data_IF_800440401049
#
_entry.id   IF_800440401049
#
_cell.length_a   1.000
_cell.length_b   1.000
_cell.length_c   1.000
_cell.angle_alpha   90.00
_cell.angle_beta   90.00
_cell.angle_gamma   90.00
#
_symmetry.space_group_name_H-M   'P 1'
#
loop_
_entity.id
_entity.type
_entity.pdbx_description
1 polymer ?
#
# COMPACT_ATOMS: atom_id res chain seq x y z
N UNK A 1 -39.26 23.80 -58.35
CA UNK A 1 -38.63 22.63 -58.23
C UNK A 1 -37.90 21.62 -57.58
N UNK A 2 -36.24 22.53 -57.51
CA UNK A 2 -35.08 22.01 -57.41
C UNK A 2 -34.83 22.01 -55.70
N UNK A 3 -35.43 22.45 -54.77
CA UNK A 3 -34.47 22.88 -53.74
C UNK A 3 -34.89 21.44 -52.48
N UNK A 4 -36.12 20.85 -52.67
CA UNK A 4 -35.90 19.62 -51.47
C UNK A 4 -34.98 18.81 -51.61
N UNK A 5 -34.09 18.17 -53.10
CA UNK A 5 -33.49 17.41 -52.75
C UNK A 5 -31.92 18.05 -52.53
N UNK A 6 -31.38 19.13 -52.45
CA UNK A 6 -30.26 19.17 -52.20
C UNK A 6 -30.08 19.75 -50.59
N UNK A 7 -31.62 19.79 -50.06
CA UNK A 7 -31.24 19.88 -48.17
C UNK A 7 -31.58 18.35 -47.83
N UNK A 8 -32.26 17.27 -48.54
CA UNK A 8 -32.11 16.32 -48.22
C UNK A 8 -30.44 15.74 -47.99
N UNK A 9 -29.79 16.08 -48.93
CA UNK A 9 -28.47 15.69 -49.07
C UNK A 9 -27.56 16.13 -48.11
N UNK A 10 -27.98 17.05 -47.64
CA UNK A 10 -27.29 18.27 -46.24
C UNK A 10 -27.72 17.42 -44.73
N UNK A 11 -28.85 17.29 -44.66
CA UNK A 11 -29.59 16.63 -43.71
C UNK A 11 -28.70 14.88 -43.73
N UNK A 12 -28.45 14.28 -44.66
CA UNK A 12 -28.19 13.24 -44.86
C UNK A 12 -26.71 13.28 -44.42
N UNK A 13 -25.90 14.03 -44.95
CA UNK A 13 -24.15 14.42 -44.38
C UNK A 13 -24.24 14.85 -43.29
N UNK A 14 -24.78 15.75 -42.88
CA UNK A 14 -24.96 15.98 -41.43
C UNK A 14 -24.76 14.87 -40.37
N UNK A 15 -25.79 13.94 -40.70
CA UNK A 15 -26.39 12.34 -40.08
C UNK A 15 -25.18 11.68 -40.23
N UNK A 16 -24.46 11.53 -41.33
CA UNK A 16 -23.68 10.64 -41.73
C UNK A 16 -22.31 11.34 -41.03
N UNK A 17 -21.76 12.46 -40.91
CA UNK A 17 -20.65 12.97 -40.50
C UNK A 17 -20.96 13.18 -38.61
N UNK A 18 -21.85 13.04 -38.00
CA UNK A 18 -22.80 12.48 -36.78
C UNK A 18 -22.58 10.79 -36.78
N UNK A 19 -22.36 10.27 -37.18
CA UNK A 19 -22.49 8.47 -37.29
C UNK A 19 -21.09 8.38 -37.18
N UNK A 20 -20.04 8.72 -38.09
CA UNK A 20 -18.71 8.90 -38.12
C UNK A 20 -18.20 9.48 -37.20
N UNK A 21 -18.19 10.25 -36.04
CA UNK A 21 -17.86 11.34 -35.46
C UNK A 21 -17.95 10.13 -33.72
N UNK A 22 -19.30 9.57 -34.13
CA UNK A 22 -19.65 8.98 -32.52
C UNK A 22 -18.87 7.54 -32.80
N UNK A 23 -19.16 7.13 -33.82
CA UNK A 23 -18.11 5.76 -34.46
C UNK A 23 -16.26 5.94 -33.94
N UNK A 24 -15.81 6.88 -34.37
CA UNK A 24 -14.44 7.11 -33.99
C UNK A 24 -14.52 7.42 -32.38
N UNK A 25 -15.06 8.31 -32.12
CA UNK A 25 -15.23 8.73 -30.49
C UNK A 25 -15.37 7.40 -30.09
N UNK A 26 -16.19 6.61 -29.95
CA UNK A 26 -16.45 5.09 -29.83
C UNK A 26 -15.07 4.31 -29.21
N UNK A 27 -14.71 4.65 -30.79
CA UNK A 27 -13.36 3.61 -30.56
C UNK A 27 -11.79 3.88 -30.15
N UNK A 28 -12.19 5.33 -29.65
CA UNK A 28 -11.55 5.90 -28.80
C UNK A 28 -11.57 5.21 -27.61
N UNK A 29 -12.32 5.14 -27.29
CA UNK A 29 -12.93 5.11 -25.85
C UNK A 29 -12.99 3.42 -25.20
N UNK A 30 -12.59 2.38 -26.86
CA UNK A 30 -12.71 1.26 -26.44
C UNK A 30 -11.01 0.58 -26.90
N UNK A 31 -10.03 1.59 -27.19
CA UNK A 31 -8.50 1.42 -27.24
C UNK A 31 -8.08 0.78 -25.98
N UNK A 32 -7.79 -0.01 -25.21
CA UNK A 32 -7.38 -0.21 -24.49
C UNK A 32 -5.89 -0.19 -24.13
N UNK A 33 -5.06 0.72 -24.71
CA UNK A 33 -3.91 1.15 -24.76
C UNK A 33 -3.54 2.50 -23.58
N UNK A 34 -5.20 3.26 -23.50
CA UNK A 34 -5.38 4.12 -22.51
C UNK A 34 -5.44 4.09 -20.64
N UNK A 35 -4.25 2.71 -20.65
CA UNK A 35 -4.32 1.57 -19.41
C UNK A 35 -3.40 3.28 -18.27
N UNK A 36 -3.34 4.26 -18.20
CA UNK A 36 -2.68 5.36 -16.92
C UNK A 36 -4.09 6.18 -16.73
N UNK A 37 -3.98 5.63 -15.32
CA UNK A 37 -5.06 6.22 -14.66
C UNK A 37 -5.77 7.49 -14.18
N UNK A 38 -4.07 8.47 -14.64
CA UNK A 38 -4.31 9.73 -14.16
C UNK A 38 -4.84 10.48 -15.79
N UNK A 39 -4.02 9.69 -16.76
CA UNK A 39 -4.56 10.24 -18.47
C UNK A 39 -5.62 9.86 -18.57
N UNK A 40 -6.26 8.71 -18.39
CA UNK A 40 -7.46 8.24 -18.71
C UNK A 40 -8.71 8.81 -17.77
N UNK A 41 -8.80 9.66 -16.61
CA UNK A 41 -9.57 10.41 -15.86
C UNK A 41 -9.57 11.96 -16.71
N UNK A 42 -8.49 12.33 -17.19
CA UNK A 42 -8.19 13.61 -17.32
C UNK A 42 -8.85 13.95 -18.93
N UNK A 43 -8.61 12.99 -19.89
CA UNK A 43 -8.82 12.51 -21.32
C UNK A 43 -10.56 12.37 -20.71
N UNK A 44 -10.78 11.51 -19.95
CA UNK A 44 -12.62 11.12 -19.65
C UNK A 44 -13.37 12.04 -19.51
N UNK A 45 -12.71 13.16 -18.60
CA UNK A 45 -13.24 14.47 -18.07
C UNK A 45 -13.38 15.65 -19.43
N UNK A 46 -12.27 15.35 -20.34
CA UNK A 46 -12.18 16.37 -21.45
C UNK A 46 -13.39 15.99 -22.40
N UNK A 47 -13.15 14.38 -22.37
CA UNK A 47 -14.19 14.03 -23.27
C UNK A 47 -15.49 13.68 -22.69
N UNK A 48 -16.20 13.69 -21.71
CA UNK A 48 -17.57 14.08 -21.22
C UNK A 48 -18.11 15.61 -21.81
N UNK A 49 -16.89 16.38 -21.47
CA UNK A 49 -17.39 17.48 -21.62
C UNK A 49 -17.38 18.42 -22.66
N UNK A 50 -16.22 18.12 -23.40
CA UNK A 50 -16.69 18.28 -24.79
C UNK A 50 -17.71 17.52 -25.70
N UNK A 51 -17.62 16.17 -25.33
CA UNK A 51 -18.52 15.87 -25.74
C UNK A 51 -20.14 16.07 -26.05
N UNK A 52 -20.65 16.55 -24.22
CA UNK A 52 -21.92 16.94 -23.97
C UNK A 52 -22.06 18.38 -24.58
N UNK A 53 -21.13 19.46 -24.91
CA UNK A 53 -21.10 20.52 -25.72
C UNK A 53 -20.86 20.29 -27.02
N UNK A 54 -21.07 19.37 -27.82
CA UNK A 54 -20.92 19.13 -29.22
C UNK A 54 -21.92 18.48 -29.47
N UNK A 55 -22.76 17.80 -28.83
CA UNK A 55 -23.98 16.95 -28.78
C UNK A 55 -25.05 18.29 -28.81
N UNK A 56 -24.77 19.24 -27.61
CA UNK A 56 -25.82 20.41 -27.50
C UNK A 56 -25.61 21.61 -28.84
N UNK A 57 -24.65 21.21 -29.35
CA UNK A 57 -24.41 22.50 -30.88
C UNK A 57 -25.41 21.59 -31.98
N UNK A 58 -24.93 20.62 -32.40
CA UNK A 58 -25.92 19.20 -33.22
C UNK A 58 -26.78 20.07 -32.80
N UNK A 59 -27.60 19.65 -31.18
CA UNK A 59 -28.60 19.80 -31.26
C UNK A 59 -29.35 20.73 -31.56
N UNK A 60 -28.61 22.39 -31.48
CA UNK A 60 -29.38 23.59 -31.48
C UNK A 60 -29.76 24.05 -33.10
N UNK A 61 -27.40 23.26 -34.05
CA UNK A 61 -28.01 22.86 -35.37
C UNK A 61 -28.98 22.50 -36.26
N UNK A 62 -29.78 21.37 -35.70
CA UNK A 62 -30.83 20.88 -35.91
C UNK A 62 -31.83 21.36 -36.11
N UNK A 63 -32.37 21.95 -35.08
CA UNK A 63 -33.45 23.41 -34.72
C UNK A 63 -33.00 23.78 -35.14
N UNK A 64 -32.66 24.43 -35.38
CA UNK A 64 -31.78 25.73 -36.80
C UNK A 64 -32.58 25.33 -38.09
N UNK A 65 -31.58 24.30 -38.50
CA UNK A 65 -31.84 23.68 -39.83
C UNK A 65 -33.52 23.51 -40.48
N UNK A 66 -34.60 23.12 -39.10
CA UNK A 66 -35.05 22.81 -39.05
C UNK A 66 -36.58 23.95 -39.36
N UNK A 67 -35.86 25.13 -38.62
CA UNK A 67 -36.76 26.27 -38.87
C UNK A 67 -36.29 26.47 -39.80
N UNK A 68 -35.78 26.58 -40.92
CA UNK A 68 -34.88 27.49 -42.15
C UNK A 68 -35.81 26.84 -42.99
N UNK A 69 -36.08 24.92 -42.97
CA UNK A 69 -36.60 24.58 -44.07
C UNK A 69 -38.21 24.21 -44.19
N UNK A 70 -39.03 25.00 -43.02
CA UNK A 70 -40.57 25.19 -42.96
C UNK A 70 -41.11 26.96 -43.61
N UNK A 71 -41.55 27.00 -44.43
CA UNK A 71 -42.39 28.10 -44.87
C UNK A 71 -43.40 28.23 -43.81
N UNK A 72 -44.07 27.37 -43.57
CA UNK A 72 -45.54 26.78 -42.38
C UNK A 72 -45.50 25.95 -41.50
N UNK A 73 -44.66 26.06 -40.16
CA UNK A 73 -44.07 25.38 -39.08
C UNK A 73 -45.64 24.40 -38.96
N UNK A 74 -45.74 23.18 -38.65
CA UNK A 74 -46.92 22.67 -37.96
C UNK A 74 -46.63 22.19 -36.57
N UNK A 75 -47.56 23.14 -35.54
CA UNK A 75 -47.14 22.60 -34.13
C UNK A 75 -46.67 21.29 -33.51
N UNK A 76 -47.56 20.26 -34.21
CA UNK A 76 -47.30 18.90 -34.13
C UNK A 76 -45.92 18.71 -34.25
N UNK A 77 -45.37 18.91 -35.25
CA UNK A 77 -44.22 18.40 -35.56
C UNK A 77 -42.54 19.13 -34.68
N UNK A 78 -42.68 20.44 -34.11
CA UNK A 78 -42.00 21.40 -32.90
C UNK A 78 -42.06 20.11 -31.47
N UNK A 79 -43.41 20.14 -31.43
CA UNK A 79 -43.95 18.88 -29.98
C UNK A 79 -42.62 18.14 -29.74
N UNK A 80 -42.59 16.94 -30.79
CA UNK A 80 -41.63 16.09 -30.79
C UNK A 80 -39.99 16.82 -30.52
N UNK A 81 -39.73 17.68 -30.80
CA UNK A 81 -38.39 18.10 -30.55
C UNK A 81 -38.51 19.05 -29.01
N UNK A 82 -39.29 19.47 -29.03
CA UNK A 82 -39.39 20.18 -27.73
C UNK A 82 -39.23 18.92 -26.47
N UNK A 83 -39.89 17.86 -26.48
CA UNK A 83 -39.77 17.06 -25.41
C UNK A 83 -38.62 16.38 -25.80
N UNK A 84 -38.10 15.89 -26.32
CA UNK A 84 -36.62 16.01 -26.64
C UNK A 84 -35.33 16.47 -25.95
N UNK A 85 -35.64 17.80 -26.03
CA UNK A 85 -34.74 18.85 -25.55
C UNK A 85 -34.76 18.69 -24.26
N UNK A 86 -36.29 18.85 -23.55
CA UNK A 86 -36.64 18.72 -22.18
C UNK A 86 -35.64 17.73 -21.42
N UNK A 87 -36.14 16.12 -22.02
CA UNK A 87 -35.16 14.98 -21.52
C UNK A 87 -33.48 14.81 -21.82
N UNK A 88 -33.18 15.79 -22.63
CA UNK A 88 -31.83 15.90 -23.09
C UNK A 88 -31.02 17.14 -22.32
N UNK A 89 -32.09 18.00 -21.51
CA UNK A 89 -31.49 19.03 -20.59
C UNK A 89 -30.99 18.28 -19.25
N UNK A 90 -31.70 17.12 -18.82
CA UNK A 90 -31.68 16.57 -17.50
C UNK A 90 -30.91 15.80 -17.34
N UNK A 91 -30.62 14.95 -18.73
CA UNK A 91 -29.53 13.81 -18.64
C UNK A 91 -28.04 14.10 -18.87
N UNK A 92 -27.63 15.57 -19.74
CA UNK A 92 -26.71 16.15 -20.13
C UNK A 92 -25.92 17.12 -19.19
N UNK A 93 -27.28 18.02 -18.33
CA UNK A 93 -26.87 19.03 -17.21
C UNK A 93 -25.85 18.36 -16.14
N UNK A 94 -24.65 19.19 -15.95
CA UNK A 94 -23.65 18.94 -14.85
C UNK A 94 -24.24 18.97 -13.46
N UNK A 95 -24.02 18.07 -13.13
CA UNK A 95 -24.75 18.47 -11.38
C UNK A 95 -24.49 19.33 -10.70
N UNK A 96 -24.38 20.23 -10.76
CA UNK A 96 -24.22 21.33 -10.23
C UNK A 96 -25.41 22.71 -10.59
N UNK A 97 -25.61 22.62 -11.89
CA UNK A 97 -26.28 23.76 -12.38
C UNK A 97 -28.16 22.74 -12.26
N UNK A 98 -28.62 21.81 -11.46
CA UNK A 98 -30.17 21.24 -11.05
C UNK A 98 -30.96 22.96 -11.19
N UNK A 99 -31.05 23.68 -10.68
CA UNK A 99 -31.88 25.10 -10.24
C UNK A 99 -31.71 25.59 -12.10
N UNK A 100 -30.71 25.19 -12.70
CA UNK A 100 -30.87 26.44 -14.13
C UNK A 100 -31.42 25.31 -15.10
N UNK A 101 -31.35 23.49 -14.86
CA UNK A 101 -32.13 22.80 -15.78
C UNK A 101 -33.72 23.39 -15.58
N UNK A 102 -33.83 23.08 -14.03
CA UNK A 102 -35.42 23.20 -13.61
C UNK A 102 -35.65 24.42 -14.49
N UNK A 103 -35.06 25.72 -14.39
CA UNK A 103 -35.44 27.07 -15.28
C UNK A 103 -35.60 26.78 -16.60
N UNK A 104 -34.90 26.09 -17.41
CA UNK A 104 -35.40 25.61 -18.65
C UNK A 104 -36.25 24.64 -18.69
N UNK A 105 -36.63 23.61 -18.42
CA UNK A 105 -37.64 23.52 -18.32
C UNK A 105 -38.91 23.83 -18.27
N UNK A 106 -39.13 24.62 -16.96
CA UNK A 106 -40.38 26.04 -16.69
C UNK A 106 -40.47 26.69 -17.99
N UNK A 107 -39.33 27.30 -18.39
CA UNK A 107 -39.38 28.17 -19.68
C UNK A 107 -40.05 27.30 -20.76
N UNK A 108 -39.49 26.17 -21.11
CA UNK A 108 -39.84 25.29 -22.31
C UNK A 108 -41.63 24.90 -21.83
N UNK A 109 -42.20 24.81 -21.22
CA UNK A 109 -43.14 24.32 -20.84
C UNK A 109 -44.39 25.85 -20.99
N UNK A 110 -43.70 27.11 -20.61
CA UNK A 110 -44.77 28.08 -21.25
C UNK A 110 -44.10 28.59 -22.65
N UNK A 111 -43.19 28.54 -23.19
CA UNK A 111 -43.03 28.60 -24.11
C UNK A 111 -43.75 28.23 -25.53
N UNK A 112 -44.06 26.73 -25.31
CA UNK A 112 -44.96 26.36 -26.27
C UNK A 112 -46.26 26.35 -26.55
N UNK A 113 -47.40 26.49 -25.31
CA UNK A 113 -48.59 27.22 -25.58
C UNK A 113 -48.49 28.68 -25.92
N UNK A 114 -47.35 29.78 -25.92
CA UNK A 114 -47.18 31.23 -26.26
C UNK A 114 -46.92 30.81 -27.90
N UNK A 115 -46.38 30.11 -28.16
CA UNK A 115 -45.81 29.76 -30.09
C UNK A 115 -47.64 29.21 -30.30
N UNK A 116 -47.96 28.12 -29.49
CA UNK A 116 -49.37 27.81 -30.31
C UNK A 116 -50.42 28.61 -30.34
N UNK A 117 -50.47 29.90 -29.05
CA UNK A 117 -51.59 30.55 -29.69
C UNK A 117 -51.32 31.98 -30.91
N UNK A 118 -50.12 32.04 -30.58
CA UNK A 118 -49.69 32.85 -31.70
C UNK A 118 -49.79 32.46 -33.11
N UNK A 119 -49.51 31.32 -33.40
CA UNK A 119 -49.58 30.53 -34.82
C UNK A 119 -51.40 30.07 -34.90
N UNK A 120 -52.10 30.13 -34.15
CA UNK A 120 -53.19 29.01 -34.09
C UNK A 120 -54.10 29.68 -34.78
N UNK A 121 -54.53 29.43 -35.88
CA UNK A 121 -55.68 29.68 -36.76
C UNK A 121 -56.81 28.86 -36.18
N UNK A 122 -57.75 29.92 -36.01
CA UNK A 122 -59.16 29.12 -35.05
C UNK A 122 -59.50 27.39 -35.94
N UNK A 123 -59.36 26.47 -35.41
CA UNK A 123 -58.79 24.92 -35.99
C UNK A 123 -59.94 24.06 -34.84
N UNK A 124 -61.13 23.34 -35.27
CA UNK A 124 -62.05 23.16 -34.30
C UNK A 124 -61.27 22.05 -33.19
N UNK A 125 -60.07 21.69 -33.13
CA UNK A 125 -59.41 20.56 -32.55
C UNK A 125 -58.46 21.44 -31.93
N UNK A 126 -58.16 22.79 -31.59
CA UNK A 126 -57.19 23.58 -30.70
C UNK A 126 -56.63 22.75 -29.62
N UNK A 127 -57.99 22.74 -28.48
CA UNK A 127 -57.62 22.63 -27.32
C UNK A 127 -57.24 21.68 -26.85
N UNK A 128 -57.91 20.16 -27.49
CA UNK A 128 -57.41 19.24 -27.36
C UNK A 128 -56.19 18.78 -27.36
N UNK A 129 -55.50 19.51 -28.81
CA UNK A 129 -54.13 19.25 -28.91
C UNK A 129 -53.03 19.77 -28.12
N UNK A 130 -53.46 21.32 -27.34
CA UNK A 130 -52.84 21.68 -26.30
C UNK A 130 -53.43 20.87 -25.33
N UNK A 131 -53.80 20.37 -25.13
CA UNK A 131 -53.83 19.74 -23.59
C UNK A 131 -53.43 18.23 -23.66
N UNK A 132 -53.37 17.75 -24.85
CA UNK A 132 -52.65 16.78 -24.86
C UNK A 132 -50.88 16.64 -25.12
N UNK A 133 -50.36 18.12 -25.80
CA UNK A 133 -49.32 18.05 -26.02
C UNK A 133 -48.67 18.69 -24.52
N UNK A 134 -49.25 19.36 -23.87
CA UNK A 134 -48.59 20.06 -22.39
C UNK A 134 -49.00 18.62 -21.42
N UNK A 135 -49.62 17.44 -21.51
CA UNK A 135 -49.78 16.52 -20.78
C UNK A 135 -48.30 15.35 -21.36
N UNK A 136 -47.98 15.74 -22.92
CA UNK A 136 -46.30 14.69 -23.24
C UNK A 136 -45.17 15.90 -22.48
N UNK A 137 -45.23 17.05 -22.94
CA UNK A 137 -44.07 17.55 -22.22
C UNK A 137 -43.54 17.51 -20.76
N UNK A 138 -44.82 17.65 -20.20
CA UNK A 138 -44.92 17.41 -18.41
C UNK A 138 -44.21 16.10 -18.04
N UNK A 139 -44.87 14.99 -18.99
CA UNK A 139 -44.63 13.91 -19.03
C UNK A 139 -43.03 13.43 -19.52
N UNK A 140 -42.37 13.84 -20.11
CA UNK A 140 -41.05 14.37 -20.92
C UNK A 140 -40.22 14.50 -19.48
N UNK A 141 -40.76 16.08 -18.88
CA UNK A 141 -39.55 16.59 -18.06
C UNK A 141 -39.84 15.66 -16.59
N UNK A 142 -40.74 15.61 -16.31
CA UNK A 142 -41.01 14.39 -14.94
C UNK A 142 -39.84 13.18 -15.00
N UNK A 143 -39.88 12.37 -15.92
CA UNK A 143 -39.03 11.99 -16.26
C UNK A 143 -37.97 11.86 -16.26
N UNK A 144 -37.36 13.38 -17.24
CA UNK A 144 -35.70 13.92 -17.21
C UNK A 144 -35.68 13.75 -15.50
N UNK A 145 -36.32 14.66 -14.45
CA UNK A 145 -36.16 14.96 -13.36
C UNK A 145 -35.72 13.96 -12.61
N UNK A 146 -36.49 12.39 -12.62
CA UNK A 146 -36.38 11.68 -12.46
C UNK A 146 -35.15 10.62 -12.60
N UNK A 147 -34.36 10.83 -13.66
CA UNK A 147 -33.66 10.05 -14.59
C UNK A 147 -32.23 11.03 -13.77
N UNK A 148 -32.08 12.14 -13.46
CA UNK A 148 -31.43 13.18 -12.44
C UNK A 148 -31.32 12.69 -11.21
N UNK A 149 -32.23 12.25 -10.72
CA UNK A 149 -32.08 12.16 -9.31
C UNK A 149 -31.76 10.63 -8.79
N UNK A 150 -32.07 9.85 -9.86
CA UNK A 150 -31.37 8.45 -9.86
C UNK A 150 -29.83 8.54 -9.96
N UNK A 151 -28.98 9.22 -11.27
CA UNK A 151 -28.03 9.32 -11.68
C UNK A 151 -27.15 10.16 -10.47
N UNK A 152 -27.92 10.77 -9.86
CA UNK A 152 -26.65 11.61 -8.81
C UNK A 152 -26.87 10.80 -7.26
N UNK A 153 -27.77 9.52 -6.97
CA UNK A 153 -27.90 8.79 -6.23
C UNK A 153 -27.08 8.12 -6.36
N UNK A 154 -27.04 7.58 -7.71
CA UNK A 154 -25.63 6.60 -8.28
C UNK A 154 -24.31 6.81 -8.17
N UNK A 155 -24.11 8.26 -8.44
CA UNK A 155 -23.20 8.73 -8.17
C UNK A 155 -22.49 9.04 -6.83
N UNK A 156 -23.12 9.62 -6.22
CA UNK A 156 -22.99 10.25 -4.52
C UNK A 156 -22.57 8.91 -3.89
N UNK A 157 -23.45 7.62 -4.48
CA UNK A 157 -23.25 5.82 -3.73
C UNK A 157 -21.97 5.36 -4.39
N UNK A 158 -21.73 5.89 -5.54
CA UNK A 158 -20.29 4.98 -5.83
C UNK A 158 -19.09 5.55 -5.02
N UNK A 159 -19.06 7.34 -5.02
CA UNK A 159 -18.05 7.84 -4.44
C UNK A 159 -17.89 7.92 -2.93
N UNK A 160 -19.03 7.56 -1.93
CA UNK A 160 -19.15 7.06 -0.83
C UNK A 160 -18.44 5.67 -0.54
N UNK A 161 -18.62 4.51 -1.20
CA UNK A 161 -17.80 3.38 -1.85
C UNK A 161 -16.88 3.45 -1.99
N UNK A 162 -16.62 4.27 -2.92
CA UNK A 162 -14.95 4.70 -3.33
C UNK A 162 -14.10 4.79 -1.88
N UNK A 163 -14.86 6.05 -1.63
CA UNK A 163 -13.66 6.45 -0.08
C UNK A 163 -14.30 5.63 0.83
N UNK A 164 -15.02 4.76 1.15
CA UNK A 164 -14.93 3.62 2.14
C UNK A 164 -14.12 2.61 2.06
N UNK A 165 -13.46 1.76 0.82
CA UNK A 165 -12.87 0.76 0.30
C UNK A 165 -11.49 1.51 0.51
N UNK A 166 -11.15 2.77 0.35
CA UNK A 166 -10.06 3.55 0.27
C UNK A 166 -9.77 3.65 1.88
N UNK A 167 -10.79 3.67 2.27
CA UNK A 167 -10.33 3.87 4.39
C UNK A 167 -9.86 2.80 4.59
N UNK A 168 -10.69 1.79 4.25
CA UNK A 168 -10.48 0.37 4.62
C UNK A 168 -8.91 -0.22 4.35
N UNK A 169 -8.38 0.35 2.63
CA UNK A 169 -6.86 -0.30 2.23
C UNK A 169 -6.27 0.37 3.17
N UNK A 170 -6.13 1.53 3.77
CA UNK A 170 -5.12 2.79 4.70
C UNK A 170 -5.42 1.73 5.85
N UNK A 171 -6.33 1.26 6.31
CA UNK A 171 -6.49 0.56 7.76
C UNK A 171 -5.41 -0.87 7.81
N UNK A 172 -5.93 -1.46 6.25
CA UNK A 172 -5.04 -3.15 6.59
C UNK A 172 -3.62 -2.89 6.02
N UNK A 173 -3.25 -1.91 5.29
CA UNK A 173 -1.95 -1.68 5.11
C UNK A 173 -1.39 -1.07 6.62
N UNK A 174 -1.78 -0.35 7.21
CA UNK A 174 -1.11 0.47 8.89
C UNK A 174 -0.99 -1.26 9.92
N UNK A 175 -2.54 -2.01 9.76
CA UNK A 175 -2.40 -3.53 10.37
C UNK A 175 -1.60 -4.38 10.11
N UNK A 176 -1.28 -4.43 8.48
CA UNK A 176 0.04 -5.14 7.89
C UNK A 176 1.06 -4.92 7.97
N UNK A 177 1.59 -3.66 8.14
CA UNK A 177 2.89 -2.90 8.67
C UNK A 177 3.46 -3.20 10.22
N UNK A 178 2.14 -3.05 10.79
CA UNK A 178 2.49 -3.28 12.28
C UNK A 178 2.71 -4.93 12.83
N UNK A 179 2.17 -6.11 12.18
CA UNK A 179 1.98 -7.31 12.27
C UNK A 179 3.21 -7.47 11.50
N UNK A 180 3.67 -7.48 10.30
CA UNK A 180 5.03 -7.19 10.30
C UNK A 180 6.48 -6.87 10.91
N UNK A 181 6.49 -5.57 11.90
CA UNK A 181 7.21 -5.18 12.71
C UNK A 181 7.09 -6.02 13.92
N UNK A 182 5.89 -6.40 14.40
CA UNK A 182 5.91 -7.75 15.40
C UNK A 182 6.59 -9.12 14.86
N UNK A 183 6.14 -9.47 14.08
CA UNK A 183 6.87 -10.76 13.58
C UNK A 183 8.09 -10.42 13.21
N UNK A 184 8.90 -9.93 12.72
CA UNK A 184 9.85 -9.34 12.79
C UNK A 184 11.39 -9.21 14.00
N UNK A 185 10.64 -8.81 15.04
CA UNK A 185 10.91 -8.47 16.31
C UNK A 185 11.44 -9.89 17.11
N UNK A 186 10.31 -10.95 16.92
CA UNK A 186 10.64 -11.75 17.04
C UNK A 186 11.33 -13.24 16.11
N UNK A 187 11.46 -13.09 14.95
CA UNK A 187 11.97 -13.75 14.04
C UNK A 187 12.76 -13.04 13.22
N UNK A 188 14.18 -13.97 12.47
CA UNK A 188 15.02 -12.91 11.53
C UNK A 188 14.36 -12.93 10.70
N UNK A 189 14.17 -11.74 9.83
CA UNK A 189 13.91 -11.16 8.66
C UNK A 189 14.10 -12.83 7.35
N UNK A 190 15.02 -13.23 7.28
CA UNK A 190 15.34 -14.42 6.23
C UNK A 190 14.57 -15.40 6.52
N UNK A 191 14.17 -16.01 8.10
CA UNK A 191 12.94 -17.04 8.29
C UNK A 191 11.65 -16.58 8.29
N UNK A 192 11.17 -15.37 8.21
CA UNK A 192 10.11 -14.58 8.26
C UNK A 192 9.43 -14.86 6.85
N UNK A 193 10.49 -14.52 6.08
CA UNK A 193 10.29 -14.63 4.65
C UNK A 193 9.54 -15.83 4.19
N UNK A 194 10.53 -17.14 4.99
CA UNK A 194 10.38 -18.20 4.47
C UNK A 194 9.07 -18.67 5.21
N UNK A 195 8.74 -18.09 5.90
CA UNK A 195 7.38 -19.32 6.43
C UNK A 195 6.48 -18.62 5.65
N UNK A 196 6.05 -17.02 5.39
CA UNK A 196 5.04 -16.45 4.98
C UNK A 196 5.07 -17.11 3.82
N UNK A 197 5.98 -17.32 2.73
CA UNK A 197 5.69 -18.38 1.42
C UNK A 197 5.42 -20.08 1.79
N UNK A 198 5.58 -20.40 3.03
CA UNK A 198 5.13 -22.04 2.92
C UNK A 198 3.44 -22.06 3.65
N UNK A 199 3.03 -20.96 4.60
CA UNK A 199 1.86 -20.50 4.43
C UNK A 199 0.98 -20.00 3.46
N UNK A 200 1.59 -19.86 1.99
CA UNK A 200 0.79 -19.33 1.46
C UNK A 200 0.32 -20.82 0.36
N UNK A 201 1.02 -21.51 0.75
CA UNK A 201 1.02 -22.62 -0.19
C UNK A 201 0.26 -24.08 0.63
N UNK A 202 -0.71 -24.52 0.56
CA UNK A 202 -1.76 -25.48 0.28
C UNK A 202 -1.32 -26.66 0.83
N UNK A 203 0.10 -26.56 1.19
CA UNK A 203 0.63 -28.09 2.29
C UNK A 203 0.24 -28.52 2.94
N UNK A 204 -0.68 -29.40 3.60
CA UNK A 204 -1.81 -30.02 4.71
C UNK A 204 -0.95 -30.16 6.12
N UNK A 205 0.11 -29.57 6.19
CA UNK A 205 0.65 -29.83 7.90
C UNK A 205 1.45 -28.53 7.51
N UNK A 206 0.58 -27.31 8.10
CA UNK A 206 1.24 -26.04 8.60
C UNK A 206 2.49 -26.34 9.82
N UNK A 207 2.48 -26.78 10.71
CA UNK A 207 3.00 -26.90 11.92
C UNK A 207 4.79 -27.76 11.97
N UNK A 208 4.71 -28.65 11.06
CA UNK A 208 5.03 -29.91 11.06
C UNK A 208 7.19 -29.72 9.85
N UNK A 209 7.09 -28.41 9.62
CA UNK A 209 8.05 -28.18 8.31
C UNK A 209 8.89 -27.84 9.54
N UNK A 210 10.18 -28.19 10.02
CA UNK A 210 11.20 -27.39 10.95
C UNK A 210 12.19 -26.67 10.03
N UNK A 211 12.32 -25.07 10.28
CA UNK A 211 12.94 -24.61 9.50
C UNK A 211 14.32 -24.81 10.17
N UNK A 212 15.17 -25.32 9.48
CA UNK A 212 16.70 -25.39 9.96
C UNK A 212 17.49 -25.00 8.78
N UNK A 213 18.67 -24.26 8.60
CA UNK A 213 20.07 -24.22 7.77
C UNK A 213 21.12 -24.19 8.56
N UNK A 214 22.40 -25.18 8.06
CA UNK A 214 23.23 -25.51 8.27
C UNK A 214 24.29 -24.47 8.16
N UNK A 215 25.23 -23.67 8.54
CA UNK A 215 25.92 -22.60 8.20
C UNK A 215 27.53 -22.83 8.66
N UNK A 216 28.67 -22.61 7.96
CA UNK A 216 29.90 -23.32 8.19
C UNK A 216 30.45 -21.73 8.20
N UNK A 217 31.81 -22.02 9.45
CA UNK A 217 32.50 -20.91 9.33
C UNK A 217 31.68 -19.58 9.80
N UNK A 218 31.43 -19.58 10.92
CA UNK A 218 30.04 -18.53 12.07
C UNK A 218 31.43 -18.42 13.13
N UNK A 219 31.33 -17.17 13.44
CA UNK A 219 31.84 -17.05 14.61
C UNK A 219 31.10 -16.46 15.72
N UNK A 220 30.88 -17.22 17.01
CA UNK A 220 30.44 -16.97 17.37
C UNK A 220 30.35 -16.23 19.19
N UNK A 221 29.99 -15.46 19.61
CA UNK A 221 30.26 -14.32 21.01
C UNK A 221 29.47 -14.40 22.06
N UNK A 222 30.10 -15.08 22.81
CA UNK A 222 29.33 -15.10 24.42
C UNK A 222 30.06 -13.24 24.83
N UNK A 223 28.95 -13.17 25.72
CA UNK A 223 29.47 -11.59 26.49
C UNK A 223 28.71 -11.81 27.89
N UNK A 224 29.14 -12.06 28.90
CA UNK A 224 29.05 -12.05 30.04
C UNK A 224 29.07 -11.03 31.56
N UNK A 225 28.66 -10.28 32.35
CA UNK A 225 28.77 -9.64 33.24
C UNK A 225 29.57 -10.17 34.55
N UNK A 226 30.44 -9.58 34.30
CA UNK A 226 31.46 -10.25 35.99
C UNK A 226 30.79 -9.85 37.34
N UNK A 227 30.33 -10.75 38.20
CA UNK A 227 30.10 -10.31 39.17
C UNK A 227 28.13 -9.78 39.27
N UNK A 228 27.59 -10.29 38.35
CA UNK A 228 26.38 -9.95 38.14
C UNK A 228 25.52 -10.50 39.32
N UNK A 229 25.45 -11.98 39.72
CA UNK A 229 24.82 -11.97 41.40
C UNK A 229 25.44 -11.58 42.49
N UNK A 230 26.23 -10.97 42.43
CA UNK A 230 26.50 -9.85 43.73
C UNK A 230 25.64 -8.95 43.50
N UNK A 231 25.74 -7.93 42.17
CA UNK A 231 24.92 -7.49 41.93
C UNK A 231 23.20 -7.15 41.95
N UNK A 232 22.69 -8.54 41.46
CA UNK A 232 22.00 -8.49 41.50
C UNK A 232 20.60 -8.57 42.95
N UNK A 233 21.56 -9.47 43.89
CA UNK A 233 21.27 -9.83 45.42
C UNK A 233 21.40 -8.32 45.69
N UNK A 234 21.77 -6.86 45.81
CA UNK A 234 21.99 -5.91 46.33
C UNK A 234 20.76 -4.30 46.00
N UNK A 235 20.97 -4.46 44.35
CA UNK A 235 19.95 -3.81 43.95
C UNK A 235 18.62 -4.13 43.99
N UNK A 236 17.45 -3.59 43.63
CA UNK A 236 16.18 -3.20 43.77
C UNK A 236 15.94 -4.02 42.04
N UNK A 237 14.86 -4.86 41.79
CA UNK A 237 14.84 -5.72 40.44
C UNK A 237 14.19 -4.64 39.13
N UNK A 238 13.67 -3.56 39.51
CA UNK A 238 13.36 -2.30 38.81
C UNK A 238 14.77 -1.74 38.39
N UNK A 239 15.79 -1.68 39.19
CA UNK A 239 16.38 -0.52 38.57
C UNK A 239 17.64 -1.45 38.15
N UNK A 240 17.93 -3.20 38.75
CA UNK A 240 18.78 -3.85 37.73
C UNK A 240 17.97 -4.34 36.29
N UNK A 241 16.69 -4.35 36.31
CA UNK A 241 16.03 -4.20 34.96
C UNK A 241 16.46 -2.93 33.91
N UNK A 242 16.69 -1.69 34.57
CA UNK A 242 16.62 -0.60 33.48
C UNK A 242 18.08 -0.75 33.40
N UNK A 243 19.15 -0.92 34.39
CA UNK A 243 20.90 -0.97 33.88
C UNK A 243 21.03 -2.29 32.91
N UNK A 244 20.20 -3.73 32.88
CA UNK A 244 20.64 -4.25 31.90
C UNK A 244 20.11 -3.59 30.41
N UNK A 245 18.64 -2.92 30.46
CA UNK A 245 17.82 -2.59 29.35
C UNK A 245 18.55 -1.93 28.47
N UNK A 246 19.29 -1.06 29.46
CA UNK A 246 20.56 0.33 28.77
C UNK A 246 21.83 -0.07 28.21
N UNK A 247 22.25 -1.20 28.56
CA UNK A 247 23.54 -1.80 28.78
C UNK A 247 23.12 -2.68 26.98
N UNK A 248 21.92 -3.72 27.30
CA UNK A 248 21.82 -4.60 25.94
C UNK A 248 21.31 -3.27 24.60
N UNK A 249 20.52 -2.24 25.09
CA UNK A 249 20.41 -1.55 24.08
C UNK A 249 21.57 -1.12 23.24
N UNK A 250 22.34 -0.46 23.66
CA UNK A 250 23.95 -0.44 23.30
C UNK A 250 24.63 -1.30 22.66
N UNK A 251 24.31 -2.63 22.86
CA UNK A 251 24.80 -3.86 22.47
C UNK A 251 23.98 -4.08 21.15
N UNK A 252 23.34 -3.88 21.23
CA UNK A 252 22.27 -3.86 19.91
C UNK A 252 22.41 -2.86 18.41
N UNK A 253 22.95 -1.83 19.46
CA UNK A 253 23.36 -0.77 18.57
C UNK A 253 24.95 -1.04 17.42
N UNK A 254 25.64 -1.83 18.46
CA UNK A 254 26.86 -2.33 18.41
C UNK A 254 26.97 -3.22 17.31
N UNK A 255 25.85 -4.09 17.95
CA UNK A 255 25.48 -5.17 16.49
C UNK A 255 25.12 -5.23 15.54
N UNK A 256 24.30 -3.80 15.01
CA UNK A 256 24.05 -3.70 14.20
C UNK A 256 25.02 -3.02 13.41
N UNK A 257 25.83 -2.47 13.79
CA UNK A 257 27.33 -1.53 13.22
C UNK A 257 28.35 -2.64 13.04
N UNK A 258 28.85 -3.87 13.89
CA UNK A 258 29.38 -4.68 13.19
C UNK A 258 28.77 -6.01 12.58
N UNK A 259 27.40 -5.86 12.16
CA UNK A 259 26.85 -6.50 11.25
C UNK A 259 26.42 -8.40 11.86
N UNK A 260 26.56 -8.13 12.94
CA UNK A 260 26.29 -9.10 14.00
C UNK A 260 24.91 -9.33 14.28
N UNK A 261 24.06 -10.82 14.17
CA UNK A 261 22.78 -11.39 14.97
C UNK A 261 23.34 -11.61 15.62
N UNK A 262 22.10 -10.65 16.89
CA UNK A 262 21.21 -11.33 17.77
C UNK A 262 20.50 -12.44 17.66
N UNK A 263 21.12 -13.53 18.87
CA UNK A 263 20.24 -14.82 18.85
C UNK A 263 19.38 -14.82 20.12
N UNK A 264 20.41 -14.26 21.32
CA UNK A 264 19.12 -14.49 22.68
C UNK A 264 19.97 -13.60 23.44
N UNK A 265 19.05 -13.33 24.92
CA UNK A 265 20.05 -12.71 26.02
C UNK A 265 19.47 -13.94 27.12
N UNK A 266 20.83 -14.10 27.94
CA UNK A 266 20.74 -15.40 28.80
C UNK A 266 20.77 -14.91 30.31
N UNK A 267 19.54 -14.36 30.71
CA UNK A 267 19.62 -13.66 31.83
C UNK A 267 20.88 -12.27 31.91
N UNK A 268 22.37 -12.40 32.23
CA UNK A 268 23.10 -11.35 32.51
C UNK A 268 24.12 -11.70 30.86
N UNK A 269 23.67 -12.83 30.12
CA UNK A 269 24.97 -13.00 29.16
C UNK A 269 23.80 -12.67 27.85
N UNK A 270 24.62 -11.69 27.05
CA UNK A 270 24.35 -11.08 25.60
C UNK A 270 25.18 -12.37 24.85
N UNK A 271 24.40 -13.01 23.74
CA UNK A 271 24.84 -14.35 22.73
C UNK A 271 24.34 -13.63 21.64
N UNK A 272 25.33 -13.75 20.84
CA UNK A 272 25.20 -13.01 19.07
C UNK A 272 26.20 -14.03 17.94
N UNK A 273 26.30 -14.06 16.78
CA UNK A 273 26.53 -14.58 15.84
C UNK A 273 27.09 -13.81 14.28
N UNK A 274 28.31 -13.57 14.00
CA UNK A 274 28.82 -13.39 12.82
C UNK A 274 29.28 -14.46 11.67
N UNK A 275 28.61 -13.83 10.48
CA UNK A 275 28.39 -15.27 9.24
C UNK A 275 27.82 -16.23 8.98
N UNK A 276 26.21 -15.82 9.64
CA UNK A 276 25.22 -16.18 9.13
C UNK A 276 24.13 -15.01 9.27
N UNK A 277 22.69 -15.15 8.43
CA UNK A 277 22.48 -15.76 7.64
C UNK A 277 23.22 -15.84 6.52
N UNK A 278 24.07 -14.43 6.46
CA UNK A 278 24.79 -14.27 5.50
C UNK A 278 26.12 -14.54 5.20
N UNK A 279 26.38 -15.63 4.95
CA UNK A 279 28.45 -15.75 4.73
C UNK A 279 29.31 -14.23 4.26
N UNK A 280 30.06 -14.35 5.43
CA UNK A 280 30.76 -13.30 5.03
C UNK A 280 32.27 -13.44 5.41
N UNK A 281 33.42 -13.30 4.99
CA UNK A 281 34.94 -13.59 5.25
C UNK A 281 35.64 -12.94 6.24
N UNK A 282 34.78 -11.79 6.78
CA UNK A 282 35.59 -10.75 7.29
C UNK A 282 35.02 -11.02 9.18
N UNK A 283 34.02 -12.23 9.14
CA UNK A 283 33.08 -12.46 10.26
C UNK A 283 34.00 -12.50 11.49
N UNK A 284 35.27 -12.88 11.72
CA UNK A 284 35.53 -13.37 12.87
C UNK A 284 36.26 -11.81 13.42
N UNK A 285 37.16 -11.18 12.34
CA UNK A 285 37.49 -9.72 12.51
C UNK A 285 36.44 -8.75 13.39
N UNK A 286 35.20 -9.01 12.76
CA UNK A 286 34.35 -8.15 13.31
C UNK A 286 33.69 -8.41 14.35
N UNK A 287 34.05 -9.84 14.63
CA UNK A 287 33.02 -10.04 15.81
C UNK A 287 34.09 -9.84 17.03
N UNK A 288 35.28 -10.34 16.55
CA UNK A 288 36.37 -9.42 17.69
C UNK A 288 36.35 -8.19 17.87
N UNK A 289 36.30 -7.18 17.10
CA UNK A 289 35.99 -5.65 17.35
C UNK A 289 34.60 -5.50 18.25
N UNK A 290 33.48 -5.74 17.87
CA UNK A 290 32.27 -5.72 18.55
C UNK A 290 32.62 -6.09 20.10
N UNK A 291 33.51 -7.83 20.13
CA UNK A 291 33.49 -7.90 21.58
C UNK A 291 34.78 -6.61 22.76
N UNK A 292 35.35 -6.20 21.82
CA UNK A 292 36.32 -5.10 22.03
C UNK A 292 35.88 -3.99 22.60
N UNK A 293 34.38 -3.34 21.28
CA UNK A 293 33.64 -2.67 22.14
C UNK A 293 32.53 -2.78 22.74
N UNK A 294 32.50 -3.98 23.18
CA UNK A 294 31.41 -4.26 24.66
C UNK A 294 32.25 -4.26 26.16
N UNK A 295 33.48 -4.56 25.91
CA UNK A 295 34.15 -4.33 26.98
C UNK A 295 34.36 -2.66 27.44
N UNK A 296 34.58 -1.92 26.29
CA UNK A 296 34.43 -0.51 26.48
C UNK A 296 33.19 -0.15 26.55
N UNK A 297 32.31 -0.25 26.17
CA UNK A 297 30.91 -0.23 26.14
C UNK A 297 30.46 -0.46 27.63
N UNK A 298 30.93 -1.17 28.38
CA UNK A 298 30.02 -1.26 29.82
C UNK A 298 31.45 -0.33 30.64
N UNK A 299 32.46 0.17 30.60
CA UNK A 299 33.54 0.57 31.53
C UNK A 299 32.25 2.42 31.51
N UNK A 300 31.46 2.76 30.38
CA UNK A 300 30.79 3.63 30.47
C UNK A 300 30.03 3.42 31.75
N UNK A 301 28.89 2.43 31.54
CA UNK A 301 27.78 2.24 32.23
C UNK A 301 28.75 1.98 33.54
N UNK A 302 29.53 1.29 34.06
CA UNK A 302 30.03 1.43 34.98
C UNK A 302 30.94 2.86 35.73
N UNK A 303 31.10 3.93 35.06
CA UNK A 303 31.13 5.13 35.90
C UNK A 303 29.54 5.38 36.12
N UNK A 304 28.59 5.68 35.06
CA UNK A 304 27.30 6.18 35.41
C UNK A 304 26.20 5.64 36.32
N UNK A 305 26.44 4.16 36.27
CA UNK A 305 26.07 3.46 37.51
C UNK A 305 26.70 3.33 38.76
N UNK A 306 28.06 3.88 38.87
CA UNK A 306 29.09 3.69 40.15
C UNK A 306 29.27 2.12 40.65
N UNK A 307 29.14 1.12 39.45
CA UNK A 307 28.87 -0.10 40.06
C UNK A 307 30.42 -0.77 40.11
N UNK A 308 30.57 -1.44 40.29
CA UNK A 308 32.48 -2.57 39.54
C UNK A 308 31.71 -3.30 39.31
N UNK A 309 30.71 -3.28 37.69
CA UNK A 309 30.84 -4.21 36.93
C UNK A 309 32.01 -4.20 35.50
N UNK A 310 32.22 -5.33 35.11
CA UNK A 310 33.41 -5.68 34.22
C UNK A 310 32.21 -7.04 33.29
N UNK A 311 33.23 -6.98 31.58
CA UNK A 311 32.62 -8.06 31.07
C UNK A 311 33.82 -8.91 30.63
N UNK A 312 33.18 -10.18 30.64
CA UNK A 312 33.66 -11.37 29.59
C UNK A 312 33.15 -11.57 28.51
N UNK A 313 34.26 -11.65 27.76
CA UNK A 313 33.89 -12.32 25.90
C UNK A 313 34.42 -13.00 25.59
N UNK A 314 33.46 -14.18 25.16
CA UNK A 314 34.21 -15.40 24.79
C UNK A 314 33.67 -15.19 23.26
N UNK A 315 34.63 -16.03 22.11
CA UNK A 315 34.51 -16.02 21.04
C UNK A 315 35.39 -17.31 20.53
N UNK A 316 34.36 -17.94 19.86
CA UNK A 316 34.73 -19.40 19.00
C UNK A 316 34.06 -19.18 17.52
N UNK A 317 34.97 -19.95 16.79
CA UNK A 317 34.80 -20.02 15.00
C UNK A 317 34.31 -21.53 14.91
N UNK A 318 33.44 -21.93 14.49
CA UNK A 318 32.34 -22.97 13.68
C UNK A 318 31.90 -23.23 13.07
N UNK A 319 30.89 -24.20 13.21
CA UNK A 319 29.53 -24.73 12.01
C UNK A 319 28.52 -24.62 13.12
N UNK A 320 27.37 -24.16 12.47
CA UNK A 320 25.96 -24.22 13.39
C UNK A 320 24.89 -24.45 12.30
N UNK A 321 23.78 -25.25 13.21
CA UNK A 321 23.05 -25.53 12.88
C UNK A 321 21.59 -24.53 13.25
N UNK A 322 21.31 -23.39 12.74
CA UNK A 322 20.04 -22.55 13.12
C UNK A 322 18.72 -23.05 12.45
N UNK A 323 17.74 -22.39 13.45
CA UNK A 323 16.72 -23.03 13.02
C UNK A 323 15.81 -22.25 14.22
N UNK A 324 14.29 -22.36 13.68
CA UNK A 324 13.21 -22.30 14.79
C UNK A 324 12.77 -23.46 15.69
N UNK A 325 12.55 -23.44 16.63
CA UNK A 325 11.75 -24.79 17.53
C UNK A 325 10.72 -23.85 18.54
N UNK A 326 9.75 -24.93 18.73
CA UNK A 326 8.72 -24.43 19.46
C UNK A 326 7.15 -24.18 18.34
N UNK A 327 6.18 -24.51 18.79
CA UNK A 327 4.74 -24.82 17.91
C UNK A 327 3.84 -23.11 18.68
N UNK A 328 4.25 -22.75 19.99
CA UNK A 328 3.48 -21.74 20.57
C UNK A 328 4.25 -20.47 20.76
N UNK A 329 5.78 -20.74 21.25
CA UNK A 329 6.21 -20.08 21.56
C UNK A 329 7.81 -20.00 20.56
N UNK A 330 7.49 -19.66 19.44
CA UNK A 330 8.79 -19.68 18.00
C UNK A 330 10.28 -19.37 19.01
N UNK A 331 11.13 -19.93 19.09
CA UNK A 331 12.40 -19.18 19.46
C UNK A 331 13.30 -19.59 18.20
N UNK A 332 13.94 -18.48 17.68
CA UNK A 332 15.13 -18.73 16.53
C UNK A 332 16.32 -19.12 17.55
N UNK A 333 17.17 -20.37 17.63
CA UNK A 333 18.19 -20.49 18.27
C UNK A 333 18.95 -21.09 17.16
N UNK A 334 20.60 -21.50 17.94
CA UNK A 334 21.55 -22.28 17.26
C UNK A 334 22.01 -23.46 17.70
N UNK A 335 22.36 -24.30 16.87
CA UNK A 335 22.84 -25.63 17.81
C UNK A 335 23.78 -26.33 17.01
N UNK A 336 24.78 -26.27 17.74
CA UNK A 336 26.47 -27.22 17.56
C UNK A 336 27.03 -27.64 19.03
N UNK A 337 27.87 -28.34 18.78
CA UNK A 337 29.17 -28.38 19.73
C UNK A 337 29.85 -27.12 20.19
N UNK A 338 30.20 -26.33 18.84
CA UNK A 338 30.92 -25.02 18.57
C UNK A 338 30.31 -23.94 19.24
N UNK A 339 29.32 -23.98 20.08
CA UNK A 339 28.42 -23.11 20.29
C UNK A 339 28.71 -23.30 21.85
N UNK A 340 28.68 -24.86 22.52
CA UNK A 340 29.21 -25.01 23.94
C UNK A 340 30.81 -24.86 24.19
N UNK A 341 31.67 -24.57 23.22
CA UNK A 341 33.15 -24.31 23.30
C UNK A 341 33.02 -22.74 22.79
N UNK A 342 32.18 -22.19 22.53
CA UNK A 342 32.52 -20.24 22.62
C UNK A 342 31.73 -20.14 23.92
N UNK A 343 30.98 -20.98 24.62
CA UNK A 343 30.03 -20.61 25.92
C UNK A 343 31.47 -20.94 26.86
N UNK A 344 31.90 -21.90 26.47
CA UNK A 344 33.40 -22.17 27.96
C UNK A 344 34.76 -21.32 27.25
N UNK A 345 34.84 -20.60 26.39
CA UNK A 345 35.38 -19.17 26.11
C UNK A 345 35.35 -18.14 26.94
N UNK A 346 33.97 -17.83 27.39
CA UNK A 346 33.61 -16.69 27.54
C UNK A 346 34.32 -17.19 29.03
N UNK A 347 33.25 -18.03 29.71
CA UNK A 347 33.39 -18.54 31.12
C UNK A 347 35.06 -18.87 31.74
N UNK A 348 36.16 -19.54 31.14
CA UNK A 348 37.53 -19.15 31.35
C UNK A 348 37.84 -18.12 30.92
N UNK A 349 37.34 -17.11 30.18
CA UNK A 349 37.72 -15.70 30.14
C UNK A 349 37.92 -14.79 31.03
N UNK A 350 39.51 -14.06 30.89
CA UNK A 350 39.62 -12.86 32.05
C UNK A 350 38.56 -11.70 31.57
N UNK A 351 38.18 -11.10 32.81
CA UNK A 351 37.18 -9.87 32.88
C UNK A 351 38.15 -8.66 32.23
N UNK A 352 37.51 -7.93 30.89
CA UNK A 352 37.61 -6.92 30.42
C UNK A 352 38.65 -7.28 29.38
N UNK A 353 38.72 -8.65 29.23
CA UNK A 353 39.09 -9.02 27.53
C UNK A 353 38.42 -10.22 27.12
N UNK A 354 39.00 -10.05 25.75
CA UNK A 354 38.37 -11.07 24.81
C UNK A 354 39.27 -12.02 24.25
N UNK A 355 38.49 -13.21 24.97
CA UNK A 355 39.09 -14.84 25.06
C UNK A 355 38.72 -15.21 23.58
N UNK A 356 39.72 -15.63 22.92
CA UNK A 356 39.13 -16.50 21.16
C UNK A 356 40.15 -17.63 21.25
N UNK A 357 39.77 -18.58 20.71
CA UNK A 357 39.96 -19.84 20.31
C UNK A 357 41.15 -19.75 19.49
N UNK A 358 41.89 -21.15 19.10
CA UNK A 358 42.63 -20.96 17.91
C UNK A 358 41.69 -20.80 16.49
N UNK A 359 40.73 -21.70 16.01
CA UNK A 359 40.16 -21.52 15.23
C UNK A 359 39.58 -20.02 14.97
N UNK A 360 39.00 -19.42 16.14
CA UNK A 360 38.87 -17.69 15.56
C UNK A 360 40.46 -17.05 14.99
N UNK A 361 41.28 -17.55 15.96
CA UNK A 361 42.80 -17.05 15.93
C UNK A 361 43.36 -17.07 13.82
N UNK A 362 43.11 -18.23 13.46
CA UNK A 362 43.66 -18.58 12.27
C UNK A 362 42.37 -17.61 10.85
N UNK A 363 40.95 -17.07 11.36
CA UNK A 363 40.31 -16.16 10.60
C UNK A 363 40.85 -14.81 11.12
N UNK A 364 41.49 -14.65 11.41
CA UNK A 364 42.29 -13.02 11.98
C UNK A 364 43.45 -12.73 11.36
N UNK A 365 43.70 -13.39 10.68
CA UNK A 365 44.57 -12.71 9.38
C UNK A 365 46.41 -11.67 10.46
N UNK A 366 46.46 -11.90 11.77
CA UNK A 366 46.95 -10.82 12.20
C UNK A 366 46.22 -9.31 12.45
N UNK A 367 45.51 -9.18 12.36
CA UNK A 367 44.76 -8.12 12.59
C UNK A 367 44.43 -7.33 14.20
N UNK A 368 45.03 -8.49 15.24
CA UNK A 368 45.01 -8.21 15.76
C UNK A 368 45.96 -8.38 17.15
N UNK A 369 46.34 -7.77 18.48
CA UNK A 369 47.55 -7.87 19.38
C UNK A 369 46.55 -9.01 19.97
N UNK A 370 47.89 -10.21 19.85
CA UNK A 370 46.93 -11.12 20.82
C UNK A 370 48.35 -11.39 21.80
N UNK A 371 47.73 -12.24 22.94
CA UNK A 371 48.41 -12.92 23.80
C UNK A 371 47.94 -14.63 24.18
N UNK A 372 48.68 -15.24 24.61
CA UNK A 372 48.67 -16.81 24.90
C UNK A 372 47.61 -16.62 26.33
N UNK A 373 46.59 -17.38 25.99
CA UNK A 373 45.66 -17.72 27.02
C UNK A 373 46.58 -19.10 27.83
N UNK A 374 47.00 -18.56 29.15
CA UNK A 374 47.94 -19.76 30.00
C UNK A 374 46.21 -20.67 30.64
N UNK A 375 45.25 -20.92 29.83
CA UNK A 375 44.50 -21.89 30.51
C UNK A 375 44.90 -23.03 29.98
N UNK A 376 43.63 -24.08 30.35
CA UNK A 376 43.46 -25.72 29.88
C UNK A 376 43.72 -25.92 28.56
N UNK A 377 44.42 -26.37 27.55
CA UNK A 377 43.91 -26.60 26.01
C UNK A 377 42.58 -27.23 25.87
N UNK A 378 41.58 -26.95 25.69
CA UNK A 378 40.47 -27.21 25.36
C UNK A 378 40.43 -28.18 23.85
N UNK A 379 41.28 -29.43 24.01
CA UNK A 379 41.05 -30.22 23.00
C UNK A 379 39.42 -30.67 22.33
N UNK A 380 39.50 -30.80 21.09
CA UNK A 380 38.33 -30.88 20.90
C UNK A 380 37.81 -32.56 20.49
N UNK A 381 36.80 -32.79 21.40
CA UNK A 381 36.22 -34.26 22.27
C UNK A 381 35.12 -34.28 21.50
#
# INVERSE_FOLDING_TARGET
>A
EMVPNVICVYVLKAFLVFSIVTLIMMRVMLDRRFLDRKRFEAVHKRLTLHGTLMLWFLFFANILTYYELQTKPSPREVLGWIALFNFLIYITLPMQLFYGGCLLGFASLIMFPLTAFTYGNMRPLFWEQMIASFIMIFTAALIGVLCYFMSEAKQRRAFLEAKKSLEVKMVIEEQSAEQERLLLSVLPKHVAVKMRQDLGSTSSEPFKKIYMSRHENVSILYADIVGFTAISSTYSAQDLVKMLNELFARFDSLSEKYHQLRIKILGDCYYCISGAPDERPDHAVLCVHMGLSMVEAIKYVQQKANSPVDMRVGIHTGAILAGILGQRQWQFDIYSKDVELANKMESSGKAGRVHISDKTLAFLNGAFEVEPAYGERMDEA
#
